data_IF_394517636631
#
_entry.id   IF_394517636631
#
_cell.length_a   1.000
_cell.length_b   1.000
_cell.length_c   1.000
_cell.angle_alpha   90.00
_cell.angle_beta   90.00
_cell.angle_gamma   90.00
#
_symmetry.space_group_name_H-M   'P 1'
#
loop_
_entity.id
_entity.type
_entity.pdbx_description
1 polymer ?
#
# COMPACT_ATOMS: atom_id res chain seq x y z
N UNK A 1 -22.85 -28.86 -22.35
CA UNK A 1 -22.45 -28.11 -23.21
C UNK A 1 -20.93 -28.51 -23.47
N UNK A 2 -20.46 -28.94 -24.04
CA UNK A 2 -18.40 -28.79 -24.38
C UNK A 2 -17.87 -27.27 -24.23
N UNK A 3 -17.26 -27.09 -23.21
CA UNK A 3 -17.06 -25.34 -23.22
C UNK A 3 -15.38 -25.69 -24.33
N UNK A 4 -15.75 -24.51 -25.12
CA UNK A 4 -14.36 -24.24 -26.21
C UNK A 4 -13.23 -23.81 -25.39
N UNK A 5 -11.94 -24.60 -26.02
CA UNK A 5 -10.92 -24.50 -25.80
C UNK A 5 -10.46 -23.50 -26.48
N UNK A 6 -9.86 -22.28 -26.14
CA UNK A 6 -8.74 -21.16 -26.59
C UNK A 6 -7.46 -21.49 -26.53
N UNK A 7 -6.70 -20.74 -27.85
CA UNK A 7 -5.76 -20.92 -27.78
C UNK A 7 -4.82 -19.27 -27.05
N UNK A 8 -3.24 -19.13 -26.81
CA UNK A 8 -2.85 -17.81 -26.40
C UNK A 8 -3.13 -16.91 -27.69
N UNK A 9 -3.44 -17.07 -28.97
CA UNK A 9 -3.15 -16.29 -29.96
C UNK A 9 -5.05 -15.85 -29.91
N UNK A 10 -6.22 -16.84 -29.59
CA UNK A 10 -7.36 -16.69 -29.46
C UNK A 10 -7.71 -15.58 -28.24
N UNK A 11 -7.33 -15.95 -27.57
CA UNK A 11 -7.28 -15.02 -26.12
C UNK A 11 -6.75 -13.86 -25.95
N UNK A 12 -5.61 -13.81 -26.91
CA UNK A 12 -4.96 -12.24 -27.27
C UNK A 12 -6.09 -11.61 -27.95
N UNK A 13 -6.41 -11.80 -29.35
CA UNK A 13 -7.69 -11.61 -30.25
C UNK A 13 -9.01 -11.38 -29.46
N UNK A 14 -9.58 -12.41 -28.61
CA UNK A 14 -10.42 -11.79 -27.77
C UNK A 14 -10.80 -11.04 -26.90
N UNK A 15 -9.39 -10.60 -26.47
CA UNK A 15 -9.05 -9.50 -25.27
C UNK A 15 -8.67 -8.34 -25.81
N UNK A 16 -8.08 -8.08 -27.12
CA UNK A 16 -7.27 -7.36 -27.41
C UNK A 16 -6.14 -6.83 -26.92
N UNK A 17 -5.33 -7.65 -26.45
CA UNK A 17 -4.20 -7.49 -26.58
C UNK A 17 -2.80 -8.13 -26.98
N UNK A 18 -1.67 -8.08 -26.88
CA UNK A 18 -0.91 -8.65 -27.37
C UNK A 18 -0.77 -10.18 -26.59
N UNK A 19 -0.43 -11.20 -27.53
CA UNK A 19 -0.42 -12.70 -27.09
C UNK A 19 0.99 -12.66 -26.00
N UNK A 20 1.94 -11.94 -25.88
CA UNK A 20 2.87 -11.98 -24.96
C UNK A 20 1.83 -11.49 -23.38
N UNK A 21 1.08 -10.71 -23.58
CA UNK A 21 0.64 -10.24 -22.33
C UNK A 21 -0.18 -11.36 -21.59
N UNK A 22 -0.47 -12.00 -22.78
CA UNK A 22 -1.24 -13.53 -22.27
C UNK A 22 -0.67 -14.18 -21.62
N UNK A 23 0.31 -14.44 -22.43
CA UNK A 23 1.50 -15.66 -21.91
C UNK A 23 2.22 -14.94 -20.54
N UNK A 24 2.43 -13.55 -20.29
CA UNK A 24 2.46 -13.24 -19.17
C UNK A 24 1.80 -13.61 -17.77
N UNK A 25 0.56 -13.27 -17.98
CA UNK A 25 -1.07 -13.60 -17.15
C UNK A 25 -0.92 -14.78 -16.73
N UNK A 26 -0.89 -15.88 -18.17
CA UNK A 26 -1.14 -17.33 -17.96
C UNK A 26 0.30 -18.02 -17.21
N UNK A 27 1.72 -17.23 -17.30
CA UNK A 27 3.01 -18.09 -16.09
C UNK A 27 2.67 -17.38 -14.90
N UNK A 28 1.79 -16.19 -14.46
CA UNK A 28 2.23 -15.36 -13.08
C UNK A 28 1.01 -15.94 -12.53
N UNK A 29 -0.42 -17.19 -13.03
CA UNK A 29 -1.90 -17.42 -12.59
C UNK A 29 -2.75 -16.32 -12.83
N UNK A 30 -2.24 -15.15 -13.30
CA UNK A 30 -3.57 -13.87 -13.13
C UNK A 30 -4.71 -14.12 -14.35
N UNK A 31 -4.74 -15.36 -15.59
CA UNK A 31 -5.72 -15.57 -16.10
C UNK A 31 -5.85 -17.12 -15.78
N UNK A 32 -7.25 -17.27 -15.99
CA UNK A 32 -7.50 -18.66 -15.82
C UNK A 32 -7.05 -19.44 -16.69
N UNK A 33 -6.44 -20.25 -16.57
CA UNK A 33 -5.30 -20.97 -17.43
C UNK A 33 -4.51 -22.45 -17.36
N UNK A 34 -4.86 -23.73 -18.32
CA UNK A 34 -4.02 -24.48 -18.05
C UNK A 34 -3.64 -25.40 -19.22
N UNK A 35 -1.98 -26.13 -19.16
CA UNK A 35 -1.04 -26.31 -19.97
C UNK A 35 -1.97 -28.15 -20.20
N UNK A 36 -1.93 -28.02 -21.91
CA UNK A 36 -2.12 -29.08 -22.09
C UNK A 36 -0.27 -29.47 -22.79
N UNK A 37 0.27 -30.63 -22.63
CA UNK A 37 1.52 -30.87 -22.90
C UNK A 37 2.39 -29.67 -22.38
N UNK A 38 3.01 -28.80 -23.86
CA UNK A 38 3.75 -28.00 -23.72
C UNK A 38 3.10 -26.42 -23.73
N UNK A 39 1.71 -26.37 -24.12
CA UNK A 39 1.05 -25.30 -24.73
C UNK A 39 0.20 -25.00 -23.89
N UNK A 40 -0.24 -23.40 -23.61
CA UNK A 40 -1.10 -23.18 -22.96
C UNK A 40 -2.61 -23.01 -23.19
N UNK A 41 -3.66 -23.47 -22.53
CA UNK A 41 -5.13 -24.08 -23.10
C UNK A 41 -6.01 -22.98 -22.65
N UNK A 42 -6.71 -22.27 -22.65
CA UNK A 42 -7.85 -21.95 -21.84
C UNK A 42 -9.57 -22.02 -22.44
N UNK A 43 -9.83 -22.16 -21.25
CA UNK A 43 -11.64 -22.25 -21.38
C UNK A 43 -12.41 -21.18 -21.25
N UNK A 44 -12.81 -21.21 -22.82
CA UNK A 44 -13.68 -19.54 -23.02
C UNK A 44 -14.71 -19.54 -22.29
N UNK A 45 -15.27 -20.22 -21.24
CA UNK A 45 -16.21 -19.38 -20.60
C UNK A 45 -15.36 -19.25 -19.34
N UNK A 46 -13.97 -20.14 -18.73
CA UNK A 46 -13.07 -18.84 -17.85
C UNK A 46 -13.67 -17.67 -18.12
N UNK A 47 -12.75 -17.63 -19.18
CA UNK A 47 -12.06 -16.27 -19.24
C UNK A 47 -13.61 -15.43 -19.53
N UNK A 48 -14.49 -15.27 -20.05
CA UNK A 48 -15.90 -14.71 -20.13
C UNK A 48 -15.88 -14.21 -18.52
N UNK A 49 -16.25 -15.38 -17.62
CA UNK A 49 -16.17 -14.93 -16.32
C UNK A 49 -14.92 -13.75 -15.88
N UNK A 50 -13.40 -14.43 -15.86
CA UNK A 50 -13.00 -13.50 -15.71
C UNK A 50 -12.59 -11.98 -16.37
N UNK A 51 -13.59 -11.76 -17.57
CA UNK A 51 -13.66 -10.63 -18.26
C UNK A 51 -14.52 -10.14 -17.41
N UNK A 52 -15.72 -10.79 -17.40
CA UNK A 52 -16.92 -10.16 -16.86
C UNK A 52 -16.59 -9.78 -15.08
N UNK A 53 -15.88 -10.55 -14.30
CA UNK A 53 -15.44 -10.02 -13.08
C UNK A 53 -14.54 -8.61 -13.00
N UNK A 54 -13.49 -8.47 -14.26
CA UNK A 54 -12.73 -7.50 -14.06
C UNK A 54 -13.58 -6.05 -14.85
N UNK A 55 -14.26 -6.51 -15.45
CA UNK A 55 -15.27 -5.49 -15.84
C UNK A 55 -15.93 -5.25 -14.89
N UNK A 56 -16.33 -5.60 -14.44
CA UNK A 56 -17.62 -5.40 -13.30
C UNK A 56 -16.79 -5.20 -11.57
N UNK A 57 -15.42 -5.02 -11.76
CA UNK A 57 -14.72 -4.35 -11.05
C UNK A 57 -14.51 -3.00 -11.31
N UNK A 58 -14.77 -3.12 -12.98
CA UNK A 58 -14.39 -1.63 -13.35
C UNK A 58 -15.59 -0.71 -13.76
N UNK A 59 -16.53 -1.07 -13.42
CA UNK A 59 -17.67 -0.51 -13.72
C UNK A 59 -18.66 -0.15 -12.38
N UNK A 60 -17.61 -0.81 -11.56
CA UNK A 60 -18.27 -0.23 -9.89
C UNK A 60 -16.96 0.51 -9.52
N UNK A 61 -16.61 1.17 -10.27
CA UNK A 61 -15.39 2.92 -9.31
C UNK A 61 -16.14 3.48 -8.45
N UNK A 62 -16.87 2.82 -7.59
CA UNK A 62 -16.35 3.00 -6.01
C UNK A 62 -15.10 2.07 -5.91
N UNK A 63 -13.59 2.43 -5.34
CA UNK A 63 -12.94 1.88 -5.25
C UNK A 63 -13.78 0.19 -4.44
N UNK A 64 -12.82 -1.00 -4.84
CA UNK A 64 -13.53 -1.64 -4.02
C UNK A 64 -12.59 -1.68 -3.26
N UNK A 65 -13.41 -1.30 -2.11
CA UNK A 65 -13.20 -1.11 -0.59
C UNK A 65 -12.52 -2.39 -0.48
N UNK A 66 -11.01 -2.85 -1.07
CA UNK A 66 -10.65 -3.48 0.18
C UNK A 66 -11.20 -2.74 1.52
N UNK A 67 -12.28 -3.85 2.56
CA UNK A 67 -12.19 -3.44 3.98
C UNK A 67 -10.81 -3.16 3.74
N UNK A 68 -10.20 -1.96 4.24
CA UNK A 68 -8.78 -2.00 4.87
C UNK A 68 -9.54 -1.57 5.94
N UNK A 69 -9.64 -2.87 6.77
CA UNK A 69 -9.99 -2.57 8.10
C UNK A 69 -9.17 -1.84 8.72
N UNK A 70 -9.05 -0.71 8.23
CA UNK A 70 -8.30 0.84 8.80
C UNK A 70 -8.31 0.48 10.68
N UNK A 71 -9.37 -0.24 11.45
CA UNK A 71 -9.36 -0.71 12.93
C UNK A 71 -8.46 -1.54 13.00
N UNK A 72 -7.54 -2.49 12.02
CA UNK A 72 -6.11 -3.00 12.13
C UNK A 72 -4.90 -2.64 12.50
N UNK A 73 -4.80 -1.30 11.96
CA UNK A 73 -3.58 -0.48 11.79
C UNK A 73 -3.71 0.96 12.34
N UNK A 74 -4.82 1.30 12.38
CA UNK A 74 -5.10 2.80 12.68
C UNK A 74 -5.91 2.41 13.75
N UNK A 75 -6.15 2.55 15.10
CA UNK A 75 -6.90 2.95 16.40
C UNK A 75 -6.92 4.18 16.84
N UNK A 76 -8.26 4.59 17.25
CA UNK A 76 -8.59 6.14 17.78
C UNK A 76 -7.37 6.39 18.41
N UNK A 77 -7.08 6.06 19.55
CA UNK A 77 -5.47 6.68 20.59
C UNK A 77 -4.55 6.64 19.79
N UNK A 78 -4.42 6.29 18.78
CA UNK A 78 -3.43 6.93 17.78
C UNK A 78 -3.42 8.25 16.94
N UNK A 79 -4.53 8.91 16.91
CA UNK A 79 -5.17 9.75 16.05
C UNK A 79 -5.04 10.71 17.50
N UNK A 80 -3.31 11.75 16.92
CA UNK A 80 -3.44 12.75 17.97
C UNK A 80 -3.15 14.55 17.50
N UNK A 81 -3.52 15.31 18.49
CA UNK A 81 -3.49 16.66 18.40
C UNK A 81 -1.80 16.93 18.84
N UNK A 82 -1.09 17.84 17.51
CA UNK A 82 0.24 17.89 17.82
C UNK A 82 0.20 19.70 18.14
N UNK A 83 0.88 20.42 19.21
CA UNK A 83 1.24 21.43 19.10
C UNK A 83 2.75 21.88 19.19
N UNK A 84 3.50 21.26 18.13
CA UNK A 84 4.71 21.38 18.18
C UNK A 84 5.31 22.06 16.65
N UNK A 85 5.77 22.86 16.75
CA UNK A 85 6.41 24.21 15.45
C UNK A 85 7.44 22.81 14.83
N UNK A 86 8.35 21.81 15.33
CA UNK A 86 9.17 21.51 14.79
C UNK A 86 9.03 19.97 14.76
N UNK A 87 10.02 19.71 13.13
CA UNK A 87 9.64 18.01 12.84
C UNK A 87 10.26 17.29 13.68
N UNK A 88 11.50 17.65 14.20
CA UNK A 88 12.29 16.93 15.40
C UNK A 88 11.09 16.17 16.55
N UNK A 89 9.95 17.24 17.25
CA UNK A 89 9.52 17.13 18.28
C UNK A 89 8.06 16.45 17.59
N UNK A 90 8.09 16.73 16.49
CA UNK A 90 6.81 16.03 16.19
C UNK A 90 7.45 14.68 15.62
N UNK A 91 8.24 14.52 15.58
CA UNK A 91 8.73 12.96 15.16
C UNK A 91 9.32 12.11 16.38
N UNK A 92 9.59 12.37 17.12
CA UNK A 92 9.70 12.20 18.88
C UNK A 92 8.04 11.78 19.18
N UNK A 93 6.81 12.62 19.23
CA UNK A 93 5.68 12.80 19.83
C UNK A 93 4.85 11.32 18.84
N UNK A 94 4.97 10.87 17.63
CA UNK A 94 4.75 10.23 17.06
C UNK A 94 4.87 9.04 16.89
N UNK A 95 6.33 8.58 17.29
CA UNK A 95 6.62 7.59 17.72
C UNK A 95 6.93 7.02 19.01
N UNK A 96 6.27 7.98 19.85
CA UNK A 96 5.55 7.10 21.17
C UNK A 96 4.58 6.78 20.95
N UNK A 97 3.59 7.86 20.41
CA UNK A 97 2.32 7.41 20.15
C UNK A 97 2.01 6.21 19.63
N UNK A 98 3.33 6.07 18.34
CA UNK A 98 3.39 4.38 17.64
C UNK A 98 3.55 3.76 18.22
N UNK A 99 4.59 3.60 19.41
CA UNK A 99 5.23 2.70 19.96
C UNK A 99 4.44 1.96 21.31
N UNK A 100 3.09 2.97 21.48
CA UNK A 100 1.99 2.08 22.07
C UNK A 100 1.32 0.99 21.46
N UNK A 101 1.45 0.86 20.40
CA UNK A 101 1.00 -0.07 19.19
C UNK A 101 1.33 -1.96 20.24
N UNK A 102 0.94 -2.32 20.33
CA UNK A 102 1.11 -4.19 20.82
C UNK A 102 2.37 -4.75 19.50
N UNK A 103 2.34 -3.90 18.29
CA UNK A 103 2.54 -4.46 17.00
C UNK A 103 4.49 -4.13 17.05
N UNK A 104 4.73 -2.83 17.88
CA UNK A 104 5.57 -2.59 18.17
C UNK A 104 6.59 -2.68 19.19
N UNK A 105 7.58 -4.18 19.38
CA UNK A 105 8.26 -4.47 20.52
C UNK A 105 9.92 -3.69 20.86
N UNK A 106 10.22 -2.91 19.96
CA UNK A 106 11.33 -1.99 20.76
C UNK A 106 11.13 -0.42 19.98
N UNK A 107 10.76 0.49 21.09
CA UNK A 107 10.37 1.75 20.81
C UNK A 107 11.42 2.62 20.38
N UNK A 108 12.57 2.52 21.14
CA UNK A 108 13.99 2.86 20.61
C UNK A 108 14.45 2.82 19.42
N UNK A 109 14.53 1.52 18.77
CA UNK A 109 14.68 1.23 17.29
C UNK A 109 13.91 2.11 16.59
N UNK A 110 12.73 2.07 16.92
CA UNK A 110 11.02 2.53 15.97
C UNK A 110 11.85 4.06 16.08
N UNK A 111 11.86 5.01 16.83
CA UNK A 111 12.30 6.28 16.96
C UNK A 111 13.65 6.74 16.37
N UNK A 112 15.04 6.07 16.49
CA UNK A 112 16.23 6.22 15.75
C UNK A 112 15.85 5.69 14.22
N UNK A 113 15.04 4.55 14.17
CA UNK A 113 14.78 4.10 12.89
C UNK A 113 14.10 5.59 11.94
N UNK A 114 13.24 5.84 12.50
CA UNK A 114 12.32 7.26 12.36
C UNK A 114 13.44 8.54 11.42
N UNK A 115 14.23 9.02 12.84
CA UNK A 115 14.95 10.50 12.63
C UNK A 115 16.31 9.72 11.15
N UNK A 116 16.35 8.33 11.62
CA UNK A 116 17.50 7.99 10.46
C UNK A 116 17.22 8.34 8.91
N UNK A 117 15.72 7.59 8.45
CA UNK A 117 14.81 7.62 7.46
C UNK A 117 14.50 8.97 7.26
N UNK A 118 14.05 9.93 7.95
CA UNK A 118 13.94 11.04 7.55
C UNK A 118 15.12 12.22 7.41
N UNK A 119 16.27 11.45 7.90
CA UNK A 119 17.36 12.83 7.65
C UNK A 119 17.65 12.10 6.34
N UNK A 120 17.61 11.38 5.65
CA UNK A 120 18.36 11.01 4.57
C UNK A 120 17.17 11.98 3.34
N UNK A 121 15.92 11.82 3.60
CA UNK A 121 15.12 12.66 2.32
C UNK A 121 14.25 12.65 3.43
N UNK A 122 13.54 14.36 3.38
CA UNK A 122 12.11 14.37 3.59
C UNK A 122 11.16 13.20 2.84
N UNK A 123 9.97 13.29 4.01
CA UNK A 123 8.90 12.32 3.93
C UNK A 123 7.72 12.95 3.46
N UNK A 124 7.69 14.61 3.46
CA UNK A 124 6.97 15.22 2.91
C UNK A 124 6.66 15.65 1.33
N UNK A 125 5.21 15.05 1.36
CA UNK A 125 4.52 14.97 -0.12
C UNK A 125 4.33 15.95 -0.68
N UNK A 126 3.95 17.10 0.14
CA UNK A 126 3.39 17.93 -0.54
C UNK A 126 2.32 18.57 0.21
N UNK A 127 1.30 19.37 -0.36
CA UNK A 127 0.10 19.65 0.05
C UNK A 127 -0.55 19.69 1.83
N UNK A 128 0.99 19.91 2.62
CA UNK A 128 0.67 20.02 4.38
C UNK A 128 0.66 19.01 4.57
N UNK A 129 0.89 17.44 4.28
CA UNK A 129 1.04 16.35 4.29
C UNK A 129 2.96 15.61 4.54
N UNK A 130 2.89 15.11 5.34
CA UNK A 130 4.43 13.89 5.67
C UNK A 130 3.91 12.77 6.35
N UNK A 131 4.57 11.53 5.49
CA UNK A 131 4.42 10.14 5.65
C UNK A 131 5.73 9.44 6.06
N UNK A 132 6.08 9.80 7.43
CA UNK A 132 7.07 9.25 7.76
C UNK A 132 7.12 8.01 8.14
N UNK A 133 8.15 6.43 7.78
CA UNK A 133 7.52 5.55 7.17
C UNK A 133 8.91 5.04 7.91
N UNK A 134 8.42 3.69 8.39
CA UNK A 134 9.79 2.84 8.19
C UNK A 134 9.46 1.01 8.02
N UNK A 135 10.64 0.51 8.13
CA UNK A 135 10.39 -1.24 8.26
C UNK A 135 11.01 -1.73 9.16
N UNK A 136 10.78 -2.69 9.95
CA UNK A 136 11.65 -3.18 11.39
C UNK A 136 11.20 -4.67 11.94
N UNK A 137 12.15 -5.34 12.14
CA UNK A 137 11.75 -6.53 12.12
C UNK A 137 11.21 -6.36 14.04
N UNK A 138 11.53 -5.35 14.19
CA UNK A 138 10.76 -5.30 15.85
C UNK A 138 9.41 -5.15 15.47
N UNK A 139 8.94 -4.99 14.44
CA UNK A 139 7.92 -4.70 14.44
C UNK A 139 6.66 -5.83 13.47
N UNK A 140 5.95 -6.48 13.94
CA UNK A 140 5.05 -7.51 13.78
C UNK A 140 4.04 -7.62 12.61
N UNK A 141 3.26 -6.51 12.83
CA UNK A 141 2.44 -5.91 11.48
C UNK A 141 2.48 -4.57 11.23
N UNK A 142 1.68 -4.44 10.40
CA UNK A 142 1.43 -2.73 9.86
C UNK A 142 0.64 -2.25 11.11
N UNK A 143 1.26 -1.02 11.47
CA UNK A 143 0.51 0.11 12.33
C UNK A 143 1.19 1.03 11.91
N UNK A 144 -0.34 2.29 12.45
CA UNK A 144 -0.24 3.90 11.34
C UNK A 144 -0.73 4.62 12.85
N UNK A 145 0.23 5.68 13.04
CA UNK A 145 -0.45 6.99 13.79
C UNK A 145 -0.94 8.27 12.79
N UNK A 146 -1.65 9.08 13.25
CA UNK A 146 -1.81 10.06 12.41
C UNK A 146 -2.32 11.03 13.76
N UNK A 147 -1.13 12.30 13.06
CA UNK A 147 -1.04 13.72 13.97
C UNK A 147 -1.40 14.79 12.88
N UNK A 148 -2.29 15.28 14.04
CA UNK A 148 -3.35 16.55 12.94
C UNK A 148 -2.39 18.14 13.65
N UNK A 149 -1.54 18.96 13.10
CA UNK A 149 -1.05 19.92 13.62
C UNK A 149 -1.72 21.59 13.69
N UNK A 150 -1.95 21.67 15.36
CA UNK A 150 -2.41 23.30 15.21
C UNK A 150 -1.29 24.28 14.69
N UNK A 151 -0.03 23.58 14.39
CA UNK A 151 0.94 25.17 13.87
C UNK A 151 1.21 24.69 12.82
N UNK A 152 1.65 25.53 12.05
CA UNK A 152 2.55 24.98 10.72
C UNK A 152 4.13 24.25 10.93
N UNK A 153 4.46 23.52 10.29
CA UNK A 153 5.60 22.59 10.90
C UNK A 153 6.43 23.29 9.44
N UNK A 154 6.92 24.31 9.86
CA UNK A 154 8.02 24.34 8.24
C UNK A 154 9.22 23.61 8.19
N UNK A 155 9.83 23.09 8.99
CA UNK A 155 11.09 22.15 9.00
C UNK A 155 10.75 20.81 8.03
N UNK A 156 10.05 20.70 7.58
CA UNK A 156 10.40 19.40 6.81
C UNK A 156 10.25 19.28 5.44
N UNK A 157 10.88 20.48 4.59
CA UNK A 157 11.40 20.44 3.65
C UNK A 157 10.40 19.97 2.41
N UNK A 158 9.26 19.98 2.48
CA UNK A 158 8.59 20.03 1.58
C UNK A 158 8.56 19.82 -0.27
N UNK A 159 8.55 19.60 -0.83
CA UNK A 159 8.65 19.76 -2.28
C UNK A 159 8.10 21.38 -2.86
N UNK A 160 7.17 21.39 -2.35
CA UNK A 160 6.17 22.04 -2.94
C UNK A 160 6.20 23.46 -2.02
N UNK A 161 6.99 23.61 -0.62
CA UNK A 161 7.21 24.74 0.33
C UNK A 161 6.23 24.91 0.92
N UNK A 162 5.10 24.21 1.13
CA UNK A 162 3.98 24.50 2.08
C UNK A 162 4.50 23.99 3.12
N UNK A 163 4.01 24.37 4.66
CA UNK A 163 4.02 23.70 6.08
C UNK A 163 3.31 22.57 6.40
N UNK A 164 3.78 21.29 6.86
CA UNK A 164 3.09 20.40 7.26
C UNK A 164 2.23 20.57 8.25
N UNK A 165 1.11 19.93 8.10
CA UNK A 165 -0.28 19.94 9.50
C UNK A 165 -0.56 18.57 9.64
N UNK A 166 -0.48 17.73 8.35
CA UNK A 166 -0.85 16.05 8.72
C UNK A 166 0.38 15.15 8.48
N UNK A 167 0.64 14.35 9.57
CA UNK A 167 1.52 13.14 9.49
C UNK A 167 0.70 11.83 10.04
N UNK A 168 1.14 11.11 8.67
CA UNK A 168 1.13 9.40 8.76
C UNK A 168 2.21 9.06 9.18
N UNK A 169 2.45 8.74 10.38
CA UNK A 169 3.64 7.52 10.92
C UNK A 169 2.93 5.66 10.15
N UNK A 170 4.08 6.20 9.57
CA UNK A 170 3.88 4.14 9.60
C UNK A 170 5.01 3.24 9.87
N UNK A 171 4.80 2.24 10.67
CA UNK A 171 6.05 1.00 10.95
C UNK A 171 5.40 0.08 10.54
N UNK A 172 6.05 -1.09 9.99
CA UNK A 172 5.69 -2.34 9.31
C UNK A 172 6.68 -3.17 9.44
N UNK A 173 6.30 -4.33 9.73
CA UNK A 173 7.59 -5.79 9.37
C UNK A 173 8.45 -6.13 8.35
N UNK A 174 9.53 -6.32 8.64
CA UNK A 174 10.19 -6.43 6.95
C UNK A 174 9.62 -7.19 6.48
N UNK A 175 8.80 -8.05 6.52
CA UNK A 175 8.09 -9.17 5.16
C UNK A 175 7.28 -8.91 4.73
N UNK A 176 6.91 -7.67 5.34
CA UNK A 176 5.11 -6.84 4.08
C UNK A 176 5.57 -6.44 3.09
N UNK A 177 5.49 -6.89 1.89
CA UNK A 177 5.67 -6.52 0.62
C UNK A 177 4.01 -6.00 -0.36
N UNK A 178 3.54 -5.91 0.56
CA UNK A 178 2.04 -6.38 -0.25
C UNK A 178 1.41 -5.00 0.13
N UNK A 179 2.16 -4.09 0.78
CA UNK A 179 1.12 -2.75 1.44
C UNK A 179 2.38 -1.10 0.63
N UNK A 180 2.32 -1.24 -0.64
CA UNK A 180 3.04 -0.25 -1.32
C UNK A 180 2.91 -0.20 -2.78
#
# INVERSE_FOLDING_TARGET
MASEILTIEEVARYLRVSERTVYEWAQKGEIPAGKIGTVWRFKKDDIESWVDERLASSKTSAPKQHKIVTESFLSPDRVVLLDYASKHDVLVMMSEVLAKAPQVKNSAELLDSILKREALMSTAVGRGIAIPHVRLSSVTDLVMAVGISKRDILDFDALDGNPVRLVFMIAAANNQHDYY
#
